data_IF_534301644357
#
_entry.id   IF_534301644357
#
_cell.length_a   1.000
_cell.length_b   1.000
_cell.length_c   1.000
_cell.angle_alpha   90.00
_cell.angle_beta   90.00
_cell.angle_gamma   90.00
#
_symmetry.space_group_name_H-M   'P 1'
#
loop_
_entity.id
_entity.type
_entity.pdbx_description
1 polymer ?
#
# COMPACT_ATOMS: atom_id res chain seq x y z
N UNK A 1 23.42 51.62 -42.81
CA UNK A 1 23.21 51.31 -41.43
C UNK A 1 22.91 50.09 -40.83
N UNK A 2 23.63 49.57 -40.57
CA UNK A 2 23.53 48.37 -40.39
C UNK A 2 23.18 48.06 -38.46
N UNK A 3 22.80 46.75 -38.42
CA UNK A 3 23.21 46.22 -36.72
C UNK A 3 23.29 44.66 -36.58
N UNK A 4 24.60 44.40 -36.72
CA UNK A 4 24.84 43.07 -36.17
C UNK A 4 24.49 42.52 -34.81
N UNK A 5 23.96 42.10 -34.39
CA UNK A 5 23.48 41.77 -32.94
C UNK A 5 23.94 39.57 -33.08
N UNK A 6 25.06 39.72 -32.38
CA UNK A 6 25.60 38.58 -32.53
C UNK A 6 24.66 37.67 -31.65
N UNK A 7 24.54 36.22 -31.79
CA UNK A 7 23.77 35.07 -31.32
C UNK A 7 24.85 34.41 -31.10
N UNK A 8 24.42 34.71 -29.50
CA UNK A 8 25.05 33.76 -28.49
C UNK A 8 24.93 32.32 -28.63
N UNK A 9 25.93 31.46 -28.97
CA UNK A 9 25.88 30.11 -28.90
C UNK A 9 25.94 29.52 -27.54
N UNK A 10 24.77 28.72 -27.57
CA UNK A 10 24.42 27.41 -26.45
C UNK A 10 25.25 26.62 -26.41
N UNK A 11 26.33 26.34 -24.72
CA UNK A 11 27.52 25.14 -25.15
C UNK A 11 26.02 23.82 -24.86
N UNK A 12 26.30 23.33 -26.05
CA UNK A 12 25.65 21.70 -26.08
C UNK A 12 26.19 20.88 -24.99
N UNK A 13 25.91 20.63 -23.77
CA UNK A 13 25.84 19.52 -22.82
C UNK A 13 26.40 18.44 -23.24
N UNK A 14 27.47 17.95 -23.35
CA UNK A 14 27.46 16.36 -24.03
C UNK A 14 27.42 15.54 -23.10
N UNK A 15 26.33 14.26 -23.41
CA UNK A 15 25.74 13.33 -22.59
C UNK A 15 26.40 12.30 -22.03
N UNK A 16 27.01 12.51 -20.96
CA UNK A 16 28.29 11.95 -20.31
C UNK A 16 27.95 11.55 -18.97
N UNK A 17 27.08 12.65 -18.09
CA UNK A 17 26.65 12.65 -16.61
C UNK A 17 25.30 12.23 -16.77
N UNK A 18 25.23 11.32 -16.81
CA UNK A 18 23.70 10.57 -16.17
C UNK A 18 24.19 10.33 -14.86
N UNK A 19 24.87 11.49 -14.16
CA UNK A 19 25.04 10.61 -12.89
C UNK A 19 23.48 10.13 -11.73
N UNK A 20 23.68 8.82 -11.94
CA UNK A 20 22.85 8.33 -11.35
C UNK A 20 22.35 8.80 -10.19
N UNK A 21 21.44 10.06 -9.93
CA UNK A 21 21.29 10.52 -8.78
C UNK A 21 20.88 9.17 -7.54
N UNK A 22 21.84 8.87 -7.03
CA UNK A 22 21.76 8.18 -5.44
C UNK A 22 20.77 9.21 -4.92
N UNK A 23 19.50 9.10 -4.88
CA UNK A 23 18.44 9.27 -4.22
C UNK A 23 18.94 8.79 -2.30
N UNK A 24 19.63 9.30 -1.53
CA UNK A 24 20.09 9.35 -0.15
C UNK A 24 18.65 9.37 0.44
N UNK A 25 17.85 8.83 0.45
CA UNK A 25 16.66 8.12 1.16
C UNK A 25 17.43 8.80 3.11
N UNK A 26 16.54 9.41 3.49
CA UNK A 26 17.22 9.79 5.06
C UNK A 26 16.17 9.11 5.87
N UNK A 27 15.22 8.11 6.25
CA UNK A 27 14.42 7.58 6.99
C UNK A 27 13.58 7.15 5.90
N UNK A 28 13.13 5.66 6.15
CA UNK A 28 12.10 5.52 5.37
C UNK A 28 10.72 4.64 6.12
N UNK A 29 9.90 5.05 5.16
CA UNK A 29 8.47 4.33 5.33
C UNK A 29 8.21 3.55 3.91
N UNK A 30 8.34 2.66 3.78
CA UNK A 30 7.59 1.35 3.03
C UNK A 30 6.01 1.17 2.96
N UNK A 31 5.22 1.54 1.88
CA UNK A 31 4.40 1.62 1.68
C UNK A 31 3.34 1.03 0.86
N UNK A 32 2.49 0.00 0.99
CA UNK A 32 1.19 -0.04 0.03
C UNK A 32 -0.18 -0.21 0.49
N UNK A 33 -0.89 0.92 -0.63
CA UNK A 33 -2.85 0.72 -0.06
C UNK A 33 -3.08 0.38 -1.65
N UNK A 34 -4.69 0.18 -1.10
CA UNK A 34 -5.21 -0.26 -2.60
C UNK A 34 -6.25 1.19 -2.50
N UNK A 35 -7.11 1.16 -1.55
CA UNK A 35 -8.35 2.16 -1.32
C UNK A 35 -7.98 3.25 -0.38
N UNK A 36 -6.69 3.36 -0.08
CA UNK A 36 -6.07 5.02 0.40
C UNK A 36 -5.96 4.62 1.78
N UNK A 37 -6.60 3.96 2.97
CA UNK A 37 -6.17 3.58 4.14
C UNK A 37 -4.85 3.62 4.83
N UNK A 38 -4.46 2.78 4.19
CA UNK A 38 -2.76 2.33 4.44
C UNK A 38 -1.67 3.47 4.26
N UNK A 39 -2.39 4.14 2.58
CA UNK A 39 -1.53 5.62 2.33
C UNK A 39 -1.85 6.77 3.16
N UNK A 40 -3.40 6.93 3.69
CA UNK A 40 -3.55 7.83 5.11
C UNK A 40 -2.39 8.05 6.12
N UNK A 41 -2.58 6.59 6.59
CA UNK A 41 -1.86 5.66 7.72
C UNK A 41 -0.01 6.34 7.11
N UNK A 42 0.07 6.00 6.01
CA UNK A 42 1.80 6.57 5.81
C UNK A 42 2.34 8.22 5.57
N UNK A 43 0.95 8.83 4.80
CA UNK A 43 1.55 10.31 4.73
C UNK A 43 1.33 11.29 6.33
N UNK A 44 0.68 10.61 7.12
CA UNK A 44 0.54 10.85 8.53
C UNK A 44 1.78 10.36 9.30
N UNK A 45 2.48 9.41 9.10
CA UNK A 45 3.49 8.86 9.94
C UNK A 45 4.76 9.47 9.64
N UNK A 46 4.74 9.64 7.60
CA UNK A 46 5.81 10.30 7.43
C UNK A 46 5.72 11.84 7.46
N UNK A 47 4.70 12.62 7.61
CA UNK A 47 4.44 13.70 8.48
C UNK A 47 5.32 14.20 9.82
N UNK A 48 4.86 13.58 10.68
CA UNK A 48 4.92 13.27 12.23
C UNK A 48 6.36 12.72 12.52
N UNK A 49 7.03 11.78 11.72
CA UNK A 49 8.35 10.84 12.04
C UNK A 49 9.37 11.47 11.07
N UNK A 50 8.95 12.45 10.49
CA UNK A 50 9.86 13.13 9.77
C UNK A 50 10.82 12.35 8.51
N UNK A 51 10.19 11.26 8.05
CA UNK A 51 10.65 10.21 6.93
C UNK A 51 10.04 10.28 5.43
N UNK A 52 10.51 9.73 4.92
CA UNK A 52 10.25 9.47 3.50
C UNK A 52 9.52 8.45 3.07
N UNK A 53 8.33 8.66 2.20
CA UNK A 53 7.58 7.71 1.79
C UNK A 53 8.27 6.81 0.45
N UNK A 54 8.23 5.21 0.78
CA UNK A 54 8.70 4.61 -0.24
C UNK A 54 6.97 3.70 -0.46
N UNK A 55 6.67 4.01 -2.34
CA UNK A 55 5.55 2.94 -2.53
C UNK A 55 5.82 1.71 -3.36
N UNK A 56 5.80 0.63 -2.51
CA UNK A 56 6.18 -0.65 -2.55
C UNK A 56 5.75 -0.68 -4.41
N UNK A 57 4.83 -0.73 -4.72
CA UNK A 57 4.65 -1.12 -6.22
C UNK A 57 5.21 -0.21 -7.32
N UNK A 58 6.08 0.92 -6.61
CA UNK A 58 7.07 1.69 -7.62
C UNK A 58 8.40 1.45 -7.47
N UNK A 59 8.47 0.79 -6.28
CA UNK A 59 9.80 0.48 -6.16
C UNK A 59 9.98 -0.79 -7.05
N UNK A 60 8.66 -1.80 -6.90
CA UNK A 60 9.04 -3.31 -7.81
C UNK A 60 8.92 -2.61 -9.55
N UNK A 61 8.10 -1.60 -9.83
CA UNK A 61 8.08 -1.03 -11.49
C UNK A 61 9.35 -0.52 -11.60
N UNK A 62 10.08 0.05 -10.85
CA UNK A 62 11.59 0.46 -11.26
C UNK A 62 12.75 -0.35 -10.44
N UNK A 63 12.17 -1.52 -10.84
CA UNK A 63 13.49 -2.57 -10.38
C UNK A 63 14.13 -2.20 -8.82
N UNK A 64 13.87 -1.19 -7.75
CA UNK A 64 14.44 -1.07 -6.93
C UNK A 64 14.15 -1.38 -5.88
N UNK A 65 15.57 -2.41 -5.32
CA UNK A 65 15.53 -2.77 -4.63
C UNK A 65 16.46 -2.66 -2.76
N UNK A 66 17.41 -2.16 -3.65
CA UNK A 66 18.21 -1.18 -2.12
C UNK A 66 18.11 0.07 -2.19
N UNK A 67 18.21 0.07 -0.61
CA UNK A 67 18.11 1.53 0.12
C UNK A 67 19.60 1.68 1.38
N UNK A 68 20.19 2.68 1.14
CA UNK A 68 21.11 2.81 1.99
C UNK A 68 20.56 3.68 3.63
N UNK A 69 20.86 3.25 4.62
CA UNK A 69 20.22 3.51 5.94
C UNK A 69 21.42 4.48 7.14
N UNK A 70 20.76 5.43 7.28
CA UNK A 70 21.53 6.35 8.16
C UNK A 70 21.81 5.54 9.86
N UNK A 71 22.70 6.06 10.56
CA UNK A 71 22.90 5.22 11.82
C UNK A 71 21.54 5.23 12.75
N UNK A 72 21.07 6.26 12.68
CA UNK A 72 19.73 6.60 13.75
C UNK A 72 18.26 6.27 13.76
N UNK A 73 18.48 5.74 11.92
CA UNK A 73 17.21 6.06 11.06
C UNK A 73 15.96 4.53 11.57
N UNK A 74 14.75 5.32 11.50
CA UNK A 74 13.42 4.04 11.45
C UNK A 74 13.09 3.79 10.34
N UNK A 75 12.67 2.59 10.51
CA UNK A 75 12.27 1.88 9.23
C UNK A 75 11.03 1.06 9.80
N UNK A 76 10.10 1.67 8.40
CA UNK A 76 8.50 1.46 9.12
C UNK A 76 8.20 0.33 7.57
N UNK A 77 7.02 -0.17 7.89
CA UNK A 77 6.05 -0.71 6.75
C UNK A 77 4.62 -0.53 7.25
N UNK A 78 4.09 -0.22 6.10
CA UNK A 78 2.41 0.36 6.45
C UNK A 78 1.82 -0.09 5.20
N UNK A 79 0.78 -1.12 5.59
CA UNK A 79 0.14 -1.90 4.51
C UNK A 79 -1.26 -2.28 5.24
N UNK A 80 -2.28 -2.53 4.63
CA UNK A 80 -3.24 -3.01 4.92
C UNK A 80 -3.43 -4.35 4.91
N UNK A 81 -4.47 -5.12 5.95
CA UNK A 81 -4.59 -6.55 6.35
C UNK A 81 -5.54 -7.16 5.21
N UNK A 82 -4.64 -8.09 4.51
CA UNK A 82 -5.31 -8.93 3.31
C UNK A 82 -5.78 -10.37 4.13
N UNK A 83 -7.14 -10.68 4.05
CA UNK A 83 -7.56 -12.03 4.63
C UNK A 83 -6.74 -12.42 6.02
N UNK A 84 -6.06 -11.81 6.82
CA UNK A 84 -5.99 -11.76 8.31
C UNK A 84 -4.36 -12.23 7.82
N UNK A 85 -3.49 -11.65 7.15
CA UNK A 85 -2.42 -11.04 6.93
C UNK A 85 -1.79 -10.06 5.91
N UNK A 86 -0.40 -10.08 5.92
CA UNK A 86 -0.11 -8.59 5.00
C UNK A 86 -0.03 -9.11 3.69
N UNK A 87 -0.18 -8.43 3.10
CA UNK A 87 -0.30 -8.84 1.22
C UNK A 87 0.88 -9.14 0.44
N UNK A 88 0.74 -10.05 -0.44
CA UNK A 88 1.67 -11.34 -0.52
C UNK A 88 2.58 -10.15 -1.31
N UNK A 89 2.66 -8.79 -2.69
CA UNK A 89 3.65 -7.86 -2.90
C UNK A 89 4.08 -7.29 -1.67
N UNK A 90 3.86 -7.46 -0.27
CA UNK A 90 4.19 -7.00 1.07
C UNK A 90 5.61 -7.47 1.48
N UNK A 91 5.23 -8.87 1.34
CA UNK A 91 5.96 -9.97 1.99
C UNK A 91 7.11 -10.48 0.77
N UNK A 92 6.74 -10.42 -0.49
CA UNK A 92 7.45 -10.30 -1.70
C UNK A 92 8.74 -9.07 -1.41
N UNK A 93 8.08 -8.17 -1.07
CA UNK A 93 8.79 -6.69 -1.35
C UNK A 93 10.29 -6.45 -0.18
N UNK A 94 9.72 -7.20 0.86
CA UNK A 94 10.42 -7.80 2.25
C UNK A 94 11.53 -8.90 1.49
N UNK A 95 10.77 -9.81 0.91
CA UNK A 95 11.99 -10.93 0.32
C UNK A 95 12.80 -10.43 -0.32
N UNK A 96 13.13 -9.55 -1.40
CA UNK A 96 13.81 -8.44 -2.13
C UNK A 96 14.57 -7.73 -1.45
N UNK A 97 14.06 -6.61 -0.59
CA UNK A 97 14.56 -5.19 0.17
C UNK A 97 16.00 -5.74 0.08
N UNK A 98 16.81 -5.13 0.27
CA UNK A 98 18.43 -4.82 0.87
C UNK A 98 18.85 -3.41 1.15
N UNK A 99 18.66 -3.60 2.77
CA UNK A 99 19.31 -2.32 3.43
C UNK A 99 20.40 -2.33 3.59
N UNK A 100 21.23 -1.18 2.87
CA UNK A 100 22.52 -1.57 3.08
C UNK A 100 22.95 -0.61 4.46
N UNK A 101 23.89 -1.02 5.38
CA UNK A 101 24.04 -0.46 6.65
C UNK A 101 23.20 -0.52 7.65
N UNK A 102 22.30 -1.60 7.59
CA UNK A 102 21.36 -2.23 8.86
C UNK A 102 22.12 -2.50 9.77
N UNK A 103 22.12 -1.88 11.12
CA UNK A 103 22.77 -2.09 12.28
C UNK A 103 21.94 -2.32 13.47
N UNK A 104 21.06 -2.99 13.74
CA UNK A 104 19.51 -3.25 14.11
C UNK A 104 19.05 -1.79 14.04
N UNK A 105 18.72 -1.06 13.03
CA UNK A 105 17.85 0.47 13.61
C UNK A 105 16.56 0.03 13.68
N UNK A 106 15.88 1.02 14.37
CA UNK A 106 14.76 0.89 15.37
C UNK A 106 13.45 0.23 14.05
N UNK A 107 12.59 -0.73 13.60
CA UNK A 107 12.25 -1.50 12.64
C UNK A 107 10.52 -1.31 13.10
N UNK A 108 9.69 -0.80 12.71
CA UNK A 108 8.44 -1.09 12.65
C UNK A 108 7.50 -1.41 11.96
N UNK A 109 6.06 -1.95 11.99
CA UNK A 109 5.01 -2.13 11.18
C UNK A 109 3.76 -1.25 11.40
N UNK A 110 2.85 -0.70 10.61
CA UNK A 110 1.31 -0.06 11.28
C UNK A 110 0.65 -0.94 9.80
N UNK A 111 -0.13 -1.96 10.49
CA UNK A 111 -1.00 -2.19 9.13
C UNK A 111 -2.75 -1.51 9.86
N UNK A 112 -3.54 -1.09 8.47
CA UNK A 112 -4.28 -1.12 8.72
C UNK A 112 -5.87 -1.93 8.57
N UNK A 113 -6.99 -2.47 9.15
CA UNK A 113 -7.53 -3.90 8.91
C UNK A 113 -9.37 -2.80 9.47
N UNK A 114 -9.86 -3.80 8.75
CA UNK A 114 -11.52 -3.29 9.10
C UNK A 114 -11.53 -3.63 10.62
N UNK A 115 -11.43 -4.50 11.28
CA UNK A 115 -11.82 -5.75 12.30
C UNK A 115 -10.88 -5.88 13.41
N UNK A 116 -10.13 -6.75 12.58
CA UNK A 116 -9.00 -7.65 13.45
C UNK A 116 -8.08 -8.22 12.21
N UNK A 117 -6.64 -8.75 12.65
CA UNK A 117 -5.38 -8.45 11.84
C UNK A 117 -5.29 -10.04 11.72
N UNK A 118 -6.20 -10.69 12.44
CA UNK A 118 -5.37 -12.54 12.57
C UNK A 118 -3.74 -12.33 13.39
N UNK A 119 -2.99 -13.52 12.19
CA UNK A 119 -1.30 -13.53 13.41
C UNK A 119 -0.73 -12.93 12.24
N UNK A 120 -1.17 -11.23 11.81
CA UNK A 120 -0.45 -10.13 10.50
C UNK A 120 1.19 -9.97 11.46
N UNK A 121 0.90 -9.53 12.78
CA UNK A 121 2.48 -9.39 13.47
C UNK A 121 3.17 -10.84 13.29
N UNK A 122 2.58 -11.80 13.69
CA UNK A 122 3.61 -13.38 13.34
C UNK A 122 4.20 -13.68 12.12
N UNK A 123 3.20 -13.36 10.92
CA UNK A 123 3.74 -13.30 9.87
C UNK A 123 4.85 -12.08 9.31
N UNK A 124 4.45 -10.66 9.79
CA UNK A 124 5.88 -9.41 9.28
C UNK A 124 6.76 -10.06 10.29
N UNK A 125 7.14 -10.57 11.72
CA UNK A 125 8.10 -10.81 12.69
C UNK A 125 9.00 -11.89 11.91
N UNK A 126 8.14 -13.05 11.13
CA UNK A 126 9.05 -13.93 10.50
C UNK A 126 9.33 -13.81 9.35
N UNK A 127 8.81 -13.00 8.10
CA UNK A 127 9.52 -12.38 7.05
C UNK A 127 10.87 -11.68 7.32
N UNK A 128 10.73 -10.50 8.26
CA UNK A 128 11.48 -9.86 9.09
C UNK A 128 12.80 -10.69 9.50
N UNK A 129 12.37 -12.00 10.23
CA UNK A 129 13.46 -12.07 10.99
C UNK A 129 14.21 -13.33 9.64
N UNK A 130 13.81 -13.68 9.04
CA UNK A 130 14.43 -14.69 7.68
C UNK A 130 15.46 -13.50 6.75
N UNK A 131 15.36 -12.13 6.83
CA UNK A 131 16.07 -11.28 6.64
C UNK A 131 17.59 -10.44 7.49
N UNK A 132 17.40 -11.19 9.13
CA UNK A 132 17.97 -11.03 10.11
C UNK A 132 17.67 -9.42 10.52
N UNK A 133 16.91 -9.04 10.31
CA UNK A 133 15.80 -8.09 10.91
C UNK A 133 14.66 -8.23 12.05
N UNK A 134 15.76 -7.28 12.91
CA UNK A 134 14.37 -7.47 13.98
C UNK A 134 13.16 -6.86 14.03
N UNK A 135 11.89 -7.07 14.18
CA UNK A 135 11.03 -6.26 14.26
C UNK A 135 10.95 -5.74 15.60
N UNK A 136 10.95 -4.21 16.33
CA UNK A 136 10.84 -3.74 17.26
C UNK A 136 9.48 -3.42 17.65
N UNK A 137 8.59 -3.14 16.67
CA UNK A 137 7.09 -3.00 17.29
C UNK A 137 5.89 -3.00 16.39
N UNK A 138 5.10 -3.34 16.46
CA UNK A 138 3.85 -3.80 15.68
C UNK A 138 2.29 -3.14 15.96
N UNK A 139 1.83 -2.44 15.11
CA UNK A 139 0.07 -1.75 15.51
C UNK A 139 -0.65 -2.25 14.51
N UNK A 140 -1.70 -2.32 14.91
CA UNK A 140 -3.13 -2.12 14.09
C UNK A 140 -3.90 -0.93 13.99
N UNK A 141 -4.18 -0.36 12.86
CA UNK A 141 -5.13 0.86 13.04
C UNK A 141 -6.30 0.26 12.40
N UNK A 142 -7.50 0.38 13.36
CA UNK A 142 -8.96 -0.01 12.07
C UNK A 142 -9.78 1.27 11.64
N UNK A 143 -10.01 0.90 10.51
CA UNK A 143 -10.17 1.68 9.04
C UNK A 143 -11.25 1.42 8.77
N UNK A 144 -12.46 2.06 7.75
CA UNK A 144 -13.39 1.18 7.34
C UNK A 144 -12.74 0.14 6.13
N UNK A 145 -13.80 -0.87 6.14
CA UNK A 145 -13.98 -2.20 5.61
C UNK A 145 -14.23 -1.15 3.93
N UNK A 146 -13.70 -2.69 3.29
CA UNK A 146 -13.78 -2.02 1.70
C UNK A 146 -13.86 -4.03 0.89
N UNK A 147 -13.53 -4.80 1.43
CA UNK A 147 -13.50 -5.40 0.96
C UNK A 147 -14.66 -6.68 0.96
N UNK A 148 -15.62 -6.72 -0.39
CA UNK A 148 -16.47 -7.24 -0.91
C UNK A 148 -16.92 -8.67 -1.79
N UNK A 149 -15.73 -9.25 -1.82
CA UNK A 149 -15.77 -10.69 -2.19
C UNK A 149 -16.67 -11.51 -1.89
N UNK A 150 -16.62 -11.93 -0.33
CA UNK A 150 -17.27 -12.92 0.01
C UNK A 150 -18.98 -12.44 0.11
N UNK A 151 -20.00 -13.35 0.51
CA UNK A 151 -21.04 -13.25 0.91
C UNK A 151 -20.60 -12.51 2.71
N UNK A 152 -21.72 -11.82 2.66
CA UNK A 152 -21.77 -11.03 4.05
C UNK A 152 -20.71 -10.16 3.85
N UNK A 153 -19.48 -9.93 3.71
CA UNK A 153 -18.86 -9.11 3.30
C UNK A 153 -19.30 -7.93 2.45
N UNK A 154 -19.32 -6.43 2.91
CA UNK A 154 -19.20 -5.04 2.18
C UNK A 154 -18.55 -3.83 2.78
N UNK A 155 -18.52 -3.01 2.44
CA UNK A 155 -18.33 -1.70 2.91
C UNK A 155 -19.26 -1.22 4.21
N UNK A 156 -18.30 -0.81 5.00
CA UNK A 156 -19.18 -0.06 6.35
C UNK A 156 -20.31 1.13 5.77
N UNK A 157 -21.49 0.85 7.02
CA UNK A 157 -22.01 2.06 6.50
C UNK A 157 -21.49 3.69 6.35
N UNK A 158 -22.09 4.48 6.16
CA UNK A 158 -21.85 5.70 6.27
C UNK A 158 -21.47 6.78 7.90
N UNK A 159 -22.21 6.22 8.55
CA UNK A 159 -21.87 6.37 10.07
C UNK A 159 -20.87 5.45 10.77
N UNK A 160 -20.53 4.04 10.43
CA UNK A 160 -19.57 3.57 11.01
C UNK A 160 -18.47 3.53 10.32
N UNK A 161 -18.26 4.04 9.08
CA UNK A 161 -17.30 4.92 8.43
C UNK A 161 -16.57 6.30 8.79
N UNK A 162 -17.60 6.87 8.98
CA UNK A 162 -17.16 8.44 9.95
C UNK A 162 -16.71 7.99 11.25
N UNK A 163 -17.34 7.32 12.08
CA UNK A 163 -16.68 6.70 12.94
C UNK A 163 -14.94 5.98 13.04
N UNK A 164 -15.22 5.29 12.24
CA UNK A 164 -13.72 4.72 12.01
C UNK A 164 -12.38 5.60 12.20
N UNK A 165 -13.03 6.27 10.83
CA UNK A 165 -12.36 7.81 10.22
C UNK A 165 -11.96 8.32 11.08
N UNK A 166 -12.86 8.89 12.66
CA UNK A 166 -12.93 9.78 13.50
C UNK A 166 -11.57 8.79 14.59
N UNK A 167 -11.69 7.92 14.70
CA UNK A 167 -11.14 7.52 16.21
C UNK A 167 -9.82 6.99 15.67
N UNK A 168 -9.87 6.61 13.56
CA UNK A 168 -8.31 6.45 13.91
C UNK A 168 -7.25 7.86 13.93
N UNK A 169 -7.67 8.92 13.97
CA UNK A 169 -6.58 9.71 14.20
C UNK A 169 -6.08 9.85 15.87
N UNK A 170 -6.66 9.76 16.87
CA UNK A 170 -6.70 9.38 18.08
C UNK A 170 -5.51 8.24 18.05
N UNK A 171 -6.19 7.07 17.45
CA UNK A 171 -5.48 5.95 17.19
C UNK A 171 -3.80 6.04 16.56
N UNK A 172 -3.93 6.42 15.98
CA UNK A 172 -2.33 7.02 15.00
C UNK A 172 -1.52 7.66 15.70
N UNK A 173 -2.58 8.83 16.36
CA UNK A 173 -1.35 9.74 17.00
C UNK A 173 -0.84 8.69 18.52
N UNK A 174 -1.23 8.09 18.99
CA UNK A 174 -0.84 7.62 20.11
C UNK A 174 0.30 6.02 19.63
N UNK A 175 -0.07 5.82 18.89
CA UNK A 175 1.16 5.12 17.20
C UNK A 175 2.44 5.81 17.23
N UNK A 176 2.14 7.23 17.07
CA UNK A 176 3.54 7.62 16.52
C UNK A 176 3.83 8.07 17.63
N UNK A 177 3.54 8.33 19.04
CA UNK A 177 4.58 8.80 19.88
C UNK A 177 5.02 8.04 20.27
N UNK A 178 4.73 6.41 20.29
CA UNK A 178 5.54 5.36 20.61
C UNK A 178 6.62 4.98 19.90
N UNK A 179 6.38 5.27 18.42
CA UNK A 179 7.19 5.16 17.23
C UNK A 179 8.89 5.93 17.75
N UNK A 180 7.89 7.17 18.13
CA UNK A 180 8.97 8.45 18.08
C UNK A 180 9.96 8.29 19.44
N UNK A 181 9.76 7.50 20.46
CA UNK A 181 10.01 7.09 21.71
C UNK A 181 10.66 5.56 21.83
N UNK A 182 11.09 5.30 20.27
CA UNK A 182 11.27 3.66 19.92
C UNK A 182 10.75 2.50 20.80
N UNK A 183 9.79 2.74 21.18
CA UNK A 183 9.06 1.92 22.52
C UNK A 183 8.58 0.38 21.39
N UNK A 184 9.37 -0.60 22.03
CA UNK A 184 9.45 -2.05 21.77
C UNK A 184 7.91 -2.63 22.07
N UNK A 185 6.62 -2.36 21.49
CA UNK A 185 5.48 -2.77 21.82
C UNK A 185 4.90 -3.15 20.65
N UNK A 186 3.89 -4.54 20.81
CA UNK A 186 3.00 -4.69 19.80
C UNK A 186 1.37 -4.94 20.12
N UNK A 187 0.69 -3.84 20.05
CA UNK A 187 -0.82 -3.42 19.77
C UNK A 187 -1.46 -4.09 18.29
N UNK A 188 -1.68 -5.35 18.20
CA UNK A 188 -2.48 -5.86 16.73
C UNK A 188 -3.82 -6.40 17.85
N UNK A 189 -4.62 -5.99 17.01
CA UNK A 189 -5.92 -6.67 17.61
C UNK A 189 -6.00 -7.86 16.94
N UNK A 190 -5.70 -8.98 17.55
CA UNK A 190 -5.49 -10.51 17.05
C UNK A 190 -7.94 -11.13 16.50
N UNK A 191 -8.17 -10.77 17.19
CA UNK A 191 -9.55 -10.97 17.43
C UNK A 191 -9.39 -12.52 17.17
N UNK A 192 -11.34 -13.27 17.47
CA UNK A 192 -11.06 -14.33 17.78
C UNK A 192 -10.83 -15.82 16.07
N UNK A 193 -10.47 -16.69 16.56
CA UNK A 193 -10.00 -17.97 15.23
C UNK A 193 -8.57 -16.83 14.79
N UNK A 194 -7.42 -16.37 15.18
CA UNK A 194 -6.69 -16.15 14.07
C UNK A 194 -5.66 -17.22 13.73
N UNK A 195 -5.56 -17.87 14.41
CA UNK A 195 -4.58 -19.41 13.90
C UNK A 195 -5.60 -19.69 12.71
N UNK A 196 -7.16 -19.95 12.69
CA UNK A 196 -7.52 -20.40 11.81
C UNK A 196 -7.52 -19.31 10.54
N UNK A 197 -7.99 -18.05 10.58
CA UNK A 197 -8.23 -17.06 9.95
C UNK A 197 -6.46 -17.00 8.86
N UNK A 198 -5.55 -16.85 9.68
CA UNK A 198 -4.06 -16.71 9.08
C UNK A 198 -3.60 -17.92 8.32
N UNK A 199 -3.54 -19.32 8.63
CA UNK A 199 -2.77 -20.18 8.81
C UNK A 199 -4.20 -21.39 7.77
N UNK A 200 -5.35 -21.23 7.48
CA UNK A 200 -5.85 -21.76 6.76
C UNK A 200 -6.83 -21.01 5.95
N UNK A 201 -7.06 -20.15 6.32
CA UNK A 201 -8.09 -19.56 5.36
C UNK A 201 -7.27 -18.10 4.51
N UNK A 202 -6.19 -17.75 4.69
CA UNK A 202 -5.39 -17.14 4.25
C UNK A 202 -4.62 -17.75 3.17
N UNK A 203 -4.18 -18.75 3.10
CA UNK A 203 -3.54 -19.60 2.04
C UNK A 203 -4.57 -19.95 0.94
N UNK A 204 -6.11 -20.49 1.25
CA UNK A 204 -6.79 -20.48 0.15
C UNK A 204 -7.34 -19.22 -0.36
N UNK A 205 -7.40 -17.65 0.36
CA UNK A 205 -7.50 -16.43 -0.19
C UNK A 205 -6.82 -16.62 -1.37
N UNK A 206 -5.51 -16.79 -0.90
CA UNK A 206 -4.14 -16.20 -1.72
C UNK A 206 -4.18 -17.06 -3.47
N UNK A 207 -4.81 -18.21 -2.92
CA UNK A 207 -4.32 -19.27 -3.99
C UNK A 207 -5.90 -19.14 -4.72
N UNK A 208 -6.44 -18.84 -4.31
CA UNK A 208 -7.95 -18.95 -4.94
C UNK A 208 -8.80 -17.36 -5.61
N UNK A 209 -8.71 -16.75 -4.52
CA UNK A 209 -9.23 -15.23 -4.71
C UNK A 209 -8.71 -14.10 -5.20
N UNK A 210 -7.58 -14.02 -5.63
CA UNK A 210 -6.51 -13.57 -6.04
C UNK A 210 -6.33 -13.57 -7.15
N UNK A 211 -7.20 -13.95 -8.25
CA UNK A 211 -7.46 -14.30 -9.33
C UNK A 211 -7.91 -12.81 -10.22
N UNK A 212 -7.20 -12.21 -11.37
CA UNK A 212 -8.29 -10.91 -11.66
C UNK A 212 -9.50 -11.32 -13.34
N UNK A 213 -9.15 -13.07 -13.28
CA UNK A 213 -10.32 -13.34 -14.43
C UNK A 213 -11.71 -12.96 -14.36
N UNK A 214 -12.46 -12.86 -13.11
CA UNK A 214 -13.85 -12.24 -12.99
C UNK A 214 -13.73 -10.92 -13.41
N UNK A 215 -12.96 -10.16 -12.87
CA UNK A 215 -13.08 -8.66 -13.38
C UNK A 215 -13.27 -8.93 -14.94
N UNK A 216 -14.45 -7.56 -14.83
CA UNK A 216 -15.07 -7.12 -16.47
C UNK A 216 -15.80 -5.36 -16.09
N UNK A 217 -16.04 -4.66 -17.29
CA UNK A 217 -16.86 -3.97 -16.85
C UNK A 217 -18.03 -3.72 -17.50
N UNK A 218 -19.24 -3.29 -17.21
CA UNK A 218 -20.82 -2.93 -17.57
C UNK A 218 -20.36 -2.70 -19.12
N UNK A 219 -22.26 -2.02 -19.40
CA UNK A 219 -22.06 -1.24 -20.55
C UNK A 219 -22.06 0.19 -19.50
N UNK A 220 -22.28 0.53 -18.48
CA UNK A 220 -22.75 1.78 -17.78
C UNK A 220 -20.84 1.84 -17.73
N UNK A 221 -19.80 1.30 -18.42
CA UNK A 221 -18.31 2.00 -18.26
C UNK A 221 -18.43 3.23 -19.68
N UNK A 222 -17.75 4.45 -18.87
CA UNK A 222 -17.61 5.72 -19.89
C UNK A 222 -15.93 5.85 -20.67
N UNK A 223 -15.45 4.60 -19.86
CA UNK A 223 -13.92 4.78 -20.28
C UNK A 223 -13.07 5.89 -19.77
N UNK A 224 -13.02 5.80 -18.89
CA UNK A 224 -12.61 7.50 -18.02
C UNK A 224 -11.09 6.98 -17.50
N UNK A 225 -10.45 5.41 -17.84
CA UNK A 225 -9.32 5.59 -17.16
C UNK A 225 -9.32 5.54 -15.73
N UNK A 226 -10.10 5.99 -14.75
CA UNK A 226 -9.52 6.14 -13.25
C UNK A 226 -9.19 4.66 -13.26
N UNK A 227 -9.68 3.46 -13.34
CA UNK A 227 -9.26 2.05 -12.63
C UNK A 227 -8.14 1.76 -12.99
N UNK A 228 -7.59 2.03 -14.64
CA UNK A 228 -6.19 1.78 -15.46
C UNK A 228 -5.09 2.72 -14.11
N UNK A 229 -5.62 3.99 -14.12
CA UNK A 229 -4.65 4.70 -13.45
C UNK A 229 -4.64 3.94 -12.12
N UNK A 230 -5.86 3.80 -11.06
CA UNK A 230 -5.50 3.55 -9.07
C UNK A 230 -4.79 1.98 -9.56
N UNK A 231 -4.71 1.41 -10.45
CA UNK A 231 -4.05 0.35 -10.22
C UNK A 231 -2.57 0.04 -9.78
N UNK A 232 -2.55 -0.35 -8.18
CA UNK A 232 -0.91 -0.06 -7.71
C UNK A 232 0.11 -0.52 -8.63
N UNK A 233 -0.44 -1.95 -9.05
CA UNK A 233 0.93 -2.57 -10.26
C UNK A 233 0.78 -2.44 -11.65
N UNK A 234 -0.06 -1.64 -11.69
CA UNK A 234 -0.16 -1.22 -13.36
C UNK A 234 -0.72 -2.44 -14.36
N UNK A 235 -1.89 -3.45 -13.45
CA UNK A 235 -2.21 -4.40 -14.03
C UNK A 235 -3.35 -4.23 -15.18
N UNK A 236 -3.91 -2.70 -15.33
CA UNK A 236 -5.02 -2.70 -15.57
C UNK A 236 -4.52 -2.02 -17.41
N UNK A 237 -5.03 -2.26 -18.86
CA UNK A 237 -5.08 -1.60 -19.76
C UNK A 237 -6.01 -1.22 -20.47
N UNK A 238 -6.40 0.03 -21.07
CA UNK A 238 -7.37 0.00 -21.84
C UNK A 238 -7.12 -0.11 -23.27
N UNK A 239 -8.30 -1.26 -23.68
CA UNK A 239 -8.57 -1.84 -24.98
C UNK A 239 -9.95 -1.23 -25.87
N UNK A 240 -9.67 -0.31 -26.50
CA UNK A 240 -11.01 0.14 -27.62
C UNK A 240 -12.06 0.57 -26.09
N UNK A 241 -11.28 2.01 -25.38
CA UNK A 241 -11.51 2.17 -24.17
C UNK A 241 -12.74 1.22 -23.32
N UNK A 242 -12.09 0.37 -23.08
CA UNK A 242 -12.77 -1.03 -21.94
C UNK A 242 -11.64 -1.15 -21.17
N UNK A 243 -11.69 -1.28 -19.96
CA UNK A 243 -10.87 -2.04 -19.24
C UNK A 243 -10.24 -3.52 -19.53
N UNK A 244 -8.97 -3.90 -19.91
CA UNK A 244 -8.70 -5.32 -19.52
C UNK A 244 -7.50 -5.47 -18.03
N UNK A 245 -7.90 -6.49 -17.82
CA UNK A 245 -7.13 -6.74 -16.49
C UNK A 245 -6.09 -7.67 -16.98
N UNK A 246 -4.73 -7.31 -16.69
CA UNK A 246 -3.56 -8.59 -16.66
C UNK A 246 -3.57 -9.52 -15.26
N UNK A 247 -2.26 -10.64 -15.66
CA UNK A 247 -2.51 -11.72 -14.47
C UNK A 247 -1.84 -10.80 -13.26
N UNK A 248 -1.62 -10.01 -12.97
CA UNK A 248 -0.51 -9.42 -11.70
C UNK A 248 -1.33 -8.56 -11.07
N UNK A 249 -2.74 -9.45 -10.75
CA UNK A 249 -3.24 -8.39 -9.43
C UNK A 249 -2.94 -9.04 -8.37
N UNK A 250 -3.35 -7.98 -7.12
CA UNK A 250 -2.98 -7.85 -6.17
C UNK A 250 -4.14 -8.13 -4.87
N UNK A 251 -5.69 -8.13 -5.86
CA UNK A 251 -6.72 -8.42 -5.42
C UNK A 251 -6.93 -7.04 -4.27
N UNK A 252 -6.26 -5.85 -4.65
CA UNK A 252 -6.89 -4.49 -3.95
C UNK A 252 -8.43 -4.13 -3.97
N UNK A 253 -8.88 -4.30 -4.81
CA UNK A 253 -10.35 -3.75 -4.91
C UNK A 253 -10.12 -2.44 -5.80
N UNK A 254 -8.75 -1.67 -5.84
CA UNK A 254 -8.79 -0.21 -5.94
C UNK A 254 -9.11 0.17 -7.26
N UNK A 255 -9.60 -0.83 -8.26
CA UNK A 255 -10.07 -0.54 -9.62
C UNK A 255 -12.04 -0.28 -9.50
N UNK A 256 -12.22 -1.17 -8.51
CA UNK A 256 -13.51 -1.86 -8.55
C UNK A 256 -14.16 -0.29 -7.34
N UNK A 257 -13.89 -0.06 -6.65
CA UNK A 257 -14.28 1.03 -5.64
C UNK A 257 -13.73 2.15 -5.88
N UNK A 258 -13.01 2.85 -6.77
CA UNK A 258 -12.64 3.94 -7.64
C UNK A 258 -13.26 4.26 -8.90
N UNK A 259 -14.24 3.52 -9.67
CA UNK A 259 -15.01 3.86 -10.40
C UNK A 259 -16.29 4.31 -10.64
N UNK A 260 -16.74 5.75 -11.02
CA UNK A 260 -17.75 6.88 -10.98
C UNK A 260 -19.00 6.24 -11.44
N UNK A 261 -19.28 5.24 -11.94
CA UNK A 261 -20.10 4.38 -12.90
C UNK A 261 -20.30 3.62 -11.95
N UNK A 262 -19.60 2.32 -11.27
CA UNK A 262 -19.76 1.75 -10.26
C UNK A 262 -19.86 0.47 -11.48
N UNK A 263 -19.01 0.71 -12.75
CA UNK A 263 -18.70 -0.67 -13.76
C UNK A 263 -18.25 -1.31 -13.70
N UNK A 264 -17.28 -1.47 -13.02
CA UNK A 264 -16.00 -2.65 -13.12
C UNK A 264 -16.54 -3.46 -11.64
N UNK A 265 -16.72 -4.38 -12.07
CA UNK A 265 -17.40 -5.64 -11.11
C UNK A 265 -16.66 -6.91 -11.45
N UNK A 266 -16.86 -8.14 -10.46
CA UNK A 266 -15.97 -8.97 -10.25
C UNK A 266 -17.24 -9.97 -10.51
N UNK A 267 -17.22 -10.30 -11.51
CA UNK A 267 -18.26 -11.69 -11.80
C UNK A 267 -19.27 -11.31 -11.19
N UNK A 268 -20.74 -11.96 -10.50
CA UNK A 268 -21.32 -11.47 -9.68
C UNK A 268 -21.36 -11.18 -8.32
N UNK A 269 -20.41 -11.43 -7.61
CA UNK A 269 -19.88 -10.97 -6.23
C UNK A 269 -20.20 -9.93 -5.95
N UNK A 270 -20.10 -8.66 -6.80
CA UNK A 270 -19.72 -7.67 -6.69
C UNK A 270 -21.27 -6.52 -6.77
N UNK A 271 -22.48 -7.28 -7.39
CA UNK A 271 -23.49 -6.92 -7.85
C UNK A 271 -24.18 -5.94 -6.82
N UNK A 272 -24.81 -4.81 -6.20
CA UNK A 272 -24.86 -3.98 -5.45
C UNK A 272 -24.40 -4.40 -4.12
N UNK A 273 -23.24 -4.56 -4.49
CA UNK A 273 -22.27 -3.71 -3.05
C UNK A 273 -21.81 -2.53 -2.84
N UNK A 274 -21.49 -1.74 -1.51
CA UNK A 274 -21.02 -0.51 -1.49
C UNK A 274 -19.75 -0.33 -1.98
N UNK A 275 -19.25 1.14 -2.51
CA UNK A 275 -17.50 1.47 -2.48
C UNK A 275 -17.53 2.22 -1.63
N UNK A 276 -15.96 2.02 -1.12
CA UNK A 276 -15.18 3.02 -0.28
C UNK A 276 -14.31 3.00 -0.71
N UNK A 277 -13.63 4.82 -1.21
CA UNK A 277 -12.22 5.03 -0.83
C UNK A 277 -12.15 6.32 0.01
N UNK A 278 -10.75 5.99 0.89
CA UNK A 278 -10.66 7.11 1.94
C UNK A 278 -10.52 7.98 1.19
N UNK A 279 -11.05 9.37 1.92
CA UNK A 279 -11.46 10.78 0.98
C UNK A 279 -10.38 11.44 1.47
N UNK A 280 -9.30 11.13 2.21
CA UNK A 280 -8.32 12.41 2.72
C UNK A 280 -7.01 11.66 2.23
N UNK A 281 -7.06 10.67 1.23
CA UNK A 281 -5.43 9.83 0.50
C UNK A 281 -6.09 10.48 -1.48
N UNK A 282 -5.79 11.44 -1.42
CA UNK A 282 -5.66 11.86 -2.97
C UNK A 282 -4.88 11.38 -3.22
N UNK A 283 -5.56 11.04 -4.91
CA UNK A 283 -4.59 9.95 -5.82
C UNK A 283 -3.60 11.26 -6.79
#
# INVERSE_FOLDING_TARGET
YGDHRDLHSFPTRRSSDLDAAFFIYSSMIFYFSGTGNSKWIANQLSKEQQEDLCFIPDAWKNDTWEFSLREDEKIGFVFPVYSWAPPVIVQEFIRKLVLKGYQQQYLFFVCSCGDDTGLTRQVMEKALAARGWRCNAGFSVIMPNNYVLFPGFDVDSKELEKKKLAEAVPALEKVSRLITGRETVFACKEGSLPFIKTRIINPLFVRYQMSPKPFHATSECIGCKRCEKSCPVGNITMKERRPVWGKNCTACLACYHVCPQHAVQYGKKTKGKGHYFNPDSAY
#
